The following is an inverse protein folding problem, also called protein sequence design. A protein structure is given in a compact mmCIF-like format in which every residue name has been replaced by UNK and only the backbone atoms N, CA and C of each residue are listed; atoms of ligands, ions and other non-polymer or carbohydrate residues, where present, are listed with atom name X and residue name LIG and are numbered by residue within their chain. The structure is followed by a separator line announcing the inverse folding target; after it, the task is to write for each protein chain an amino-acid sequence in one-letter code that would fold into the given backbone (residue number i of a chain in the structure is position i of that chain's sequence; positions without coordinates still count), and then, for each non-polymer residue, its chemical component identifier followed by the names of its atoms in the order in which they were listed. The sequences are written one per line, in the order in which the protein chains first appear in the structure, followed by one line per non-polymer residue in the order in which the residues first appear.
data_IF_294780186962
#
_entry.id   IF_294780186962
#
_cell.length_a   1.000
_cell.length_b   1.000
_cell.length_c   1.000
_cell.angle_alpha   90.00
_cell.angle_beta   90.00
_cell.angle_gamma   90.00
#
_symmetry.space_group_name_H-M   'P 1'
#
loop_
_entity.id
_entity.type
_entity.pdbx_description
1 polymer ?
#
# COMPACT_ATOMS: atom_id res chain seq x y z
N UNK A 1 -7.52 -2.30 14.59
CA UNK A 1 -6.83 -2.47 13.13
C UNK A 1 -6.26 -4.19 13.60
N UNK A 2 -6.50 -5.29 13.13
CA UNK A 2 -5.78 -6.58 12.59
C UNK A 2 -4.91 -6.72 11.51
N UNK A 3 -3.20 -7.06 11.77
CA UNK A 3 -2.31 -7.47 11.14
C UNK A 3 -3.10 -9.01 11.00
N UNK A 4 -2.15 -9.27 9.77
CA UNK A 4 -2.44 -11.03 9.58
C UNK A 4 -0.71 -11.02 9.05
N UNK A 5 -0.30 -12.38 9.19
CA UNK A 5 0.87 -12.81 8.75
C UNK A 5 0.93 -13.29 7.32
N UNK A 6 -0.54 -13.76 6.76
CA UNK A 6 -0.44 -14.05 5.47
C UNK A 6 -0.74 -12.86 4.59
N UNK A 7 -1.25 -11.81 4.54
CA UNK A 7 -0.77 -10.38 4.17
C UNK A 7 1.05 -9.81 3.76
N UNK A 8 1.78 -10.09 4.81
CA UNK A 8 3.07 -9.97 4.87
C UNK A 8 4.20 -10.87 3.53
N UNK A 9 4.42 -9.86 2.64
CA UNK A 9 5.30 -10.67 1.94
C UNK A 9 6.62 -9.92 1.79
N UNK A 10 7.57 -10.46 2.51
CA UNK A 10 9.14 -10.58 2.79
C UNK A 10 9.93 -10.72 1.26
N UNK A 11 10.85 -10.14 1.09
CA UNK A 11 11.53 -10.07 0.11
C UNK A 11 10.91 -10.77 -1.20
N UNK A 12 9.87 -10.04 -1.87
CA UNK A 12 9.03 -10.18 -2.99
C UNK A 12 9.61 -9.47 -4.04
N UNK A 13 9.83 -9.84 -5.19
CA UNK A 13 10.30 -8.99 -6.77
C UNK A 13 8.50 -8.90 -7.45
N UNK A 14 8.45 -7.97 -7.49
CA UNK A 14 7.53 -8.15 -8.58
C UNK A 14 7.53 -7.31 -9.84
N UNK A 15 7.51 -7.17 -10.84
CA UNK A 15 8.22 -6.80 -12.27
C UNK A 15 7.28 -4.99 -12.53
N UNK A 16 5.99 -5.14 -11.54
CA UNK A 16 6.13 -3.41 -11.34
C UNK A 16 4.66 -3.89 -10.10
N UNK A 17 4.21 -2.70 -10.42
CA UNK A 17 3.26 -2.45 -9.25
C UNK A 17 1.65 -2.58 -9.82
N UNK A 18 1.61 -3.11 -11.10
CA UNK A 18 0.24 -3.84 -11.35
C UNK A 18 0.36 -5.25 -11.03
N UNK A 19 1.43 -5.89 -11.38
CA UNK A 19 1.87 -7.30 -10.77
C UNK A 19 1.45 -7.65 -9.41
N UNK A 20 2.10 -6.99 -8.49
CA UNK A 20 1.68 -6.71 -6.97
C UNK A 20 0.55 -5.92 -7.01
N UNK A 21 -0.58 -5.60 -7.43
CA UNK A 21 -1.95 -5.54 -6.93
C UNK A 21 -2.39 -6.38 -7.26
N UNK A 22 -2.42 -6.52 -8.70
CA UNK A 22 -3.33 -7.68 -9.44
C UNK A 22 -2.58 -9.18 -8.11
N UNK A 23 -1.46 -10.01 -8.03
CA UNK A 23 -1.83 -10.87 -7.20
C UNK A 23 -2.21 -10.34 -5.43
N UNK A 24 -1.69 -9.50 -4.87
CA UNK A 24 -2.40 -9.51 -3.73
C UNK A 24 -4.32 -9.19 -3.60
N UNK A 25 -4.24 -8.29 -4.37
CA UNK A 25 -5.37 -8.08 -4.72
C UNK A 25 -6.54 -9.57 -4.69
N UNK A 26 -5.88 -9.97 -5.57
CA UNK A 26 -6.49 -11.42 -5.96
C UNK A 26 -6.79 -12.65 -4.10
N UNK A 27 -5.69 -12.19 -3.60
CA UNK A 27 -6.30 -13.09 -2.07
C UNK A 27 -6.75 -11.97 -1.10
N UNK A 28 -6.59 -10.54 -1.45
CA UNK A 28 -7.41 -9.93 -0.58
C UNK A 28 -9.13 -10.25 -0.62
N UNK A 29 -9.62 -10.33 -2.17
CA UNK A 29 -11.16 -10.63 -2.57
C UNK A 29 -11.42 -11.76 -2.14
N UNK A 30 -10.46 -12.72 -2.33
CA UNK A 30 -10.93 -14.34 -2.24
C UNK A 30 -11.24 -14.27 -0.60
N UNK A 31 -10.26 -13.57 0.39
CA UNK A 31 -10.41 -13.22 1.57
C UNK A 31 -11.73 -12.56 2.30
N UNK A 32 -12.50 -12.22 1.30
CA UNK A 32 -13.63 -10.86 1.44
C UNK A 32 -13.03 -9.72 2.09
N UNK A 33 -12.07 -9.54 2.48
CA UNK A 33 -11.28 -8.37 2.91
C UNK A 33 -11.75 -7.10 2.00
N UNK A 34 -11.34 -7.53 0.98
CA UNK A 34 -11.70 -5.83 0.15
C UNK A 34 -12.93 -6.75 -0.89
N UNK A 35 -13.94 -5.75 -1.89
CA UNK A 35 -14.74 -5.93 -2.27
C UNK A 35 -13.89 -6.37 -3.69
N UNK A 36 -14.34 -7.05 -5.00
CA UNK A 36 -13.55 -7.05 -6.30
C UNK A 36 -13.51 -6.00 -6.96
N UNK A 37 -14.04 -4.84 -6.95
CA UNK A 37 -13.25 -3.58 -7.72
C UNK A 37 -12.24 -3.20 -7.08
N UNK A 38 -11.69 -3.70 -6.00
CA UNK A 38 -10.43 -3.03 -5.15
C UNK A 38 -9.51 -3.09 -6.40
N UNK A 39 -8.86 -4.33 -7.10
CA UNK A 39 -7.90 -3.85 -8.03
C UNK A 39 -8.17 -3.12 -9.05
N UNK A 40 -8.88 -3.23 -9.13
CA UNK A 40 -9.29 -1.49 -10.43
C UNK A 40 -9.25 -0.49 -10.22
N UNK A 41 -9.66 -0.06 -8.80
CA UNK A 41 -9.24 1.27 -7.30
C UNK A 41 -8.11 1.74 -7.53
N UNK A 42 -7.55 0.59 -7.15
CA UNK A 42 -6.18 1.14 -6.40
C UNK A 42 -5.41 1.49 -7.69
N UNK A 43 -4.81 0.38 -8.71
CA UNK A 43 -4.55 1.26 -10.24
C UNK A 43 -4.81 2.01 -10.58
N UNK A 44 -6.00 2.57 -10.60
CA UNK A 44 -6.65 3.86 -10.68
C UNK A 44 -6.14 5.20 -10.07
N UNK A 45 -6.43 4.91 -8.98
CA UNK A 45 -6.09 6.07 -7.71
C UNK A 45 -4.30 6.18 -7.33
N UNK A 46 -3.34 5.25 -7.85
CA UNK A 46 -2.07 5.64 -7.64
C UNK A 46 -1.87 6.30 -9.20
N UNK A 47 -2.65 6.68 -10.40
CA UNK A 47 -2.64 6.97 -11.06
C UNK A 47 -2.90 8.73 -10.83
N UNK A 48 -3.85 8.54 -10.02
CA UNK A 48 -4.53 10.29 -9.75
C UNK A 48 -4.03 10.63 -8.56
N UNK A 49 -3.76 9.84 -7.82
CA UNK A 49 -3.02 10.54 -5.98
C UNK A 49 -1.76 9.54 -5.73
N UNK A 50 -0.87 9.51 -6.02
CA UNK A 50 0.23 8.70 -6.01
C UNK A 50 0.91 8.64 -4.52
N UNK A 51 1.16 7.39 -4.04
CA UNK A 51 1.75 7.24 -2.59
C UNK A 51 3.19 7.22 -2.61
N UNK A 52 4.16 6.95 -3.85
CA UNK A 52 5.34 6.85 -3.55
C UNK A 52 5.77 7.86 -2.74
N UNK A 53 6.78 7.95 -1.72
CA UNK A 53 7.19 8.78 -0.89
C UNK A 53 8.91 8.29 -0.70
N UNK A 54 10.20 9.30 -1.03
CA UNK A 54 11.23 9.28 -0.76
C UNK A 54 11.85 9.57 0.24
N UNK A 55 12.31 8.84 1.46
CA UNK A 55 12.53 9.19 2.52
C UNK A 55 13.63 9.12 3.40
N UNK A 56 14.81 9.58 3.98
CA UNK A 56 16.27 9.87 4.32
C UNK A 56 16.92 8.89 4.18
N UNK A 57 16.34 7.54 4.31
CA UNK A 57 16.54 6.47 4.57
C UNK A 57 16.19 4.84 3.84
N UNK A 58 15.11 5.44 3.10
CA UNK A 58 14.73 4.26 1.88
C UNK A 58 13.50 5.12 1.50
N UNK A 59 12.89 4.67 0.06
CA UNK A 59 12.08 4.78 -0.46
C UNK A 59 10.13 3.96 -0.13
N UNK A 60 9.07 4.49 0.38
CA UNK A 60 7.99 3.76 0.65
C UNK A 60 7.12 4.50 -0.16
N UNK A 61 6.02 3.50 0.12
CA UNK A 61 4.47 3.79 -1.10
C UNK A 61 3.64 3.54 0.20
N UNK A 62 2.52 3.84 0.39
CA UNK A 62 0.87 3.80 1.09
C UNK A 62 -0.03 3.84 0.42
N UNK A 63 -0.06 3.01 -0.71
CA UNK A 63 -1.51 2.60 -1.02
C UNK A 63 -2.59 2.34 -0.59
N UNK A 64 -3.87 2.80 -0.45
CA UNK A 64 -4.97 2.84 -0.63
C UNK A 64 -6.09 3.11 -1.26
N UNK A 65 -7.28 2.60 -1.34
CA UNK A 65 -8.49 3.14 -1.34
C UNK A 65 -9.52 3.39 -0.82
N UNK A 66 -10.71 4.21 -1.28
CA UNK A 66 -12.05 4.61 -0.81
C UNK A 66 -12.57 3.48 0.17
N UNK A 67 -12.90 4.10 1.38
CA UNK A 67 -13.20 3.37 2.36
C UNK A 67 -14.97 2.39 1.96
N UNK A 68 -15.29 2.58 0.92
CA UNK A 68 -16.75 1.83 0.54
C UNK A 68 -15.88 0.94 -0.79
N UNK A 69 -14.90 0.72 -0.86
CA UNK A 69 -14.40 -0.69 -1.45
C UNK A 69 -13.92 -1.92 -0.63
N UNK A 70 -13.71 -1.14 1.05
CA UNK A 70 -13.06 -2.54 1.90
C UNK A 70 -14.28 -2.88 2.59
N UNK A 71 -14.15 -4.02 3.18
CA UNK A 71 -14.48 -4.77 4.23
C UNK A 71 -14.03 -5.02 5.77
N UNK A 72 -13.12 -4.51 5.73
CA UNK A 72 -12.60 -4.74 7.45
C UNK A 72 -11.17 -3.98 7.32
N UNK A 73 -10.80 -3.73 8.56
CA UNK A 73 -9.89 -3.17 8.66
C UNK A 73 -8.54 -3.99 8.69
N UNK A 74 -7.19 -3.85 7.93
CA UNK A 74 -6.09 -4.19 7.92
C UNK A 74 -4.79 -4.05 6.86
N UNK A 75 -3.61 -4.17 6.54
CA UNK A 75 -2.65 -3.65 6.29
C UNK A 75 -2.28 -4.92 5.51
N UNK A 76 -1.69 -4.89 4.09
CA UNK A 76 -0.82 -5.78 3.84
C UNK A 76 0.74 -5.15 3.63
N UNK A 77 1.82 -6.03 3.77
CA UNK A 77 3.33 -4.94 3.49
C UNK A 77 3.63 -6.13 2.73
N UNK A 78 4.71 -5.48 2.03
CA UNK A 78 5.49 -5.78 0.99
C UNK A 78 7.07 -5.55 1.10
N UNK A 79 7.52 -6.08 1.30
CA UNK A 79 9.64 -5.56 1.43
C UNK A 79 9.94 -6.24 0.12
N UNK A 80 10.84 -5.50 -0.59
CA UNK A 80 11.36 -6.08 -1.81
C UNK A 80 13.12 -5.18 -2.34
N UNK A 81 13.96 -5.94 -2.39
CA UNK A 81 15.20 -5.18 -2.34
C UNK A 81 15.13 -4.83 -3.54
N UNK A 82 14.72 -5.04 -4.70
CA UNK A 82 14.69 -4.46 -6.28
C UNK A 82 14.04 -3.08 -6.00
N UNK A 83 12.88 -3.62 -5.17
CA UNK A 83 11.81 -2.14 -5.33
C UNK A 83 11.13 -2.19 -6.13
N UNK A 84 9.67 -1.69 -6.15
CA UNK A 84 8.38 -1.58 -6.49
C UNK A 84 8.14 -0.04 -7.41
N UNK A 85 8.00 0.32 -8.31
CA UNK A 85 8.16 1.60 -8.81
C UNK A 85 6.67 1.92 -8.61
N UNK A 86 6.61 3.38 -8.06
CA UNK A 86 5.56 4.09 -7.78
C UNK A 86 5.83 5.52 -8.23
N UNK A 87 4.55 5.94 -8.61
CA UNK A 87 4.71 7.51 -8.47
C UNK A 87 5.22 8.23 -7.63
N UNK A 88 5.88 9.62 -7.97
CA UNK A 88 6.08 10.43 -6.43
C UNK A 88 4.64 10.87 -6.30
N UNK A 89 4.34 11.27 -4.96
CA UNK A 89 3.28 12.06 -3.93
C UNK A 89 3.36 13.50 -4.51
N UNK A 90 4.98 14.08 -4.19
CA UNK A 90 5.22 15.21 -4.27
C UNK A 90 6.10 16.14 -5.37
N UNK A 91 5.83 15.01 -6.51
CA UNK A 91 6.32 15.73 -7.92
C UNK A 91 6.15 14.86 -8.54
N UNK A 92 6.58 15.05 -9.97
CA UNK A 92 6.04 14.27 -11.27
C UNK A 92 7.34 13.02 -11.53
N UNK A 93 7.97 12.73 -10.64
CA UNK A 93 8.74 11.71 -10.80
C UNK A 93 8.79 10.39 -10.18
N UNK A 94 9.49 9.79 -9.87
CA UNK A 94 9.02 8.07 -9.65
C UNK A 94 9.67 7.83 -8.29
N UNK A 95 9.33 6.63 -7.56
CA UNK A 95 10.02 6.45 -6.32
C UNK A 95 10.05 4.75 -6.56
N UNK A 96 11.40 4.31 -6.42
CA UNK A 96 11.50 2.52 -6.49
C UNK A 96 11.41 2.22 -4.70
N UNK A 97 10.32 2.08 -4.60
CA UNK A 97 9.81 1.51 -3.19
C UNK A 97 10.31 0.17 -2.45
N UNK A 98 10.99 0.58 -1.41
CA UNK A 98 11.73 -0.80 -0.93
C UNK A 98 10.59 -1.51 0.07
N UNK A 99 9.71 -0.81 0.36
CA UNK A 99 8.53 -1.22 1.41
C UNK A 99 7.17 -0.45 1.47
N UNK A 100 6.28 -1.24 1.04
CA UNK A 100 5.06 -1.14 0.53
C UNK A 100 3.80 -1.12 1.45
N UNK A 101 3.44 -0.47 2.10
CA UNK A 101 2.44 -0.36 3.20
C UNK A 101 1.02 -0.31 2.94
N UNK A 102 0.36 -1.16 2.39
CA UNK A 102 -1.05 -1.13 1.56
C UNK A 102 -1.95 -1.46 2.79
N UNK A 103 -2.61 0.45 3.07
CA UNK A 103 -3.74 0.29 3.81
C UNK A 103 -4.74 -0.03 3.41
N UNK A 104 -5.55 -0.87 4.23
CA UNK A 104 -7.15 -1.25 4.09
C UNK A 104 -7.37 -0.67 5.02
N UNK A 105 -8.54 0.40 4.86
CA UNK A 105 -9.23 1.17 6.09
C UNK A 105 -10.64 1.48 5.91
N UNK A 106 -11.71 0.81 6.41
CA UNK A 106 -12.84 1.20 6.10
C UNK A 106 -13.19 2.31 6.64
N UNK A 107 -12.76 2.89 8.14
CA UNK A 107 -12.73 4.25 8.61
C UNK A 107 -12.11 5.12 8.38
N UNK A 108 -12.11 6.27 7.69
CA UNK A 108 -11.45 6.92 7.32
C UNK A 108 -10.74 7.66 8.59
N UNK A 109 -11.42 8.20 9.67
CA UNK A 109 -10.47 8.72 10.49
C UNK A 109 -9.74 7.27 11.26
N UNK A 110 -9.86 6.05 11.09
CA UNK A 110 -8.63 5.16 11.46
C UNK A 110 -7.47 5.33 10.28
N UNK A 111 -7.43 5.99 9.03
CA UNK A 111 -6.91 5.69 8.28
C UNK A 111 -5.83 7.00 8.37
N UNK A 112 -6.32 8.03 8.85
CA UNK A 112 -5.70 9.12 9.34
C UNK A 112 -4.81 9.24 10.48
N UNK A 113 -5.14 8.76 11.61
CA UNK A 113 -4.73 8.25 12.52
C UNK A 113 -3.18 7.05 12.28
N UNK A 114 -3.68 6.04 11.53
CA UNK A 114 -2.60 4.90 11.14
C UNK A 114 -1.62 5.89 9.96
N UNK A 115 -2.05 6.70 9.33
CA UNK A 115 -0.82 7.81 8.76
C UNK A 115 -0.22 8.04 9.40
N UNK A 116 -0.52 9.15 10.71
CA UNK A 116 0.13 9.87 11.45
C UNK A 116 1.15 8.61 12.20
N UNK A 117 0.72 7.93 12.93
CA UNK A 117 1.32 6.97 13.72
C UNK A 117 2.66 6.41 12.88
N UNK A 118 2.90 5.56 11.55
CA UNK A 118 3.54 5.30 10.45
C UNK A 118 4.14 6.57 10.14
N UNK A 119 4.26 7.89 10.23
CA UNK A 119 5.02 9.01 10.34
C UNK A 119 6.01 9.07 10.55
N UNK A 120 5.68 9.22 12.09
CA UNK A 120 6.46 8.96 13.42
C UNK A 120 7.13 7.90 13.50
N UNK A 121 6.83 6.67 13.02
CA UNK A 121 7.46 5.62 12.99
C UNK A 121 8.58 5.86 12.35
N UNK A 122 8.40 6.13 11.08
CA UNK A 122 9.92 6.43 9.94
C UNK A 122 10.74 7.62 10.42
N UNK A 123 9.82 8.41 11.13
CA UNK A 123 11.10 9.57 11.71
C UNK A 123 11.71 8.92 12.92
N UNK A 124 11.79 7.85 13.84
CA UNK A 124 12.55 7.04 14.61
C UNK A 124 13.48 6.40 14.03
N UNK A 125 14.87 6.58 14.33
CA UNK A 125 16.23 5.69 14.36
C UNK A 125 16.18 5.06 15.62
#
# INVERSE_FOLDING_TARGET
MKFSKDLIYLNKDFSDRKEMFTNIGEVLIEKDIVKPAYIEEILKREENFPTGIELEFMSVAMPHVEAKHVNENTMFVVTSAKGVEFDNAEDDGVVNAKIIFGLIVKDSEKHIDFLIKLTELFQKK
#
